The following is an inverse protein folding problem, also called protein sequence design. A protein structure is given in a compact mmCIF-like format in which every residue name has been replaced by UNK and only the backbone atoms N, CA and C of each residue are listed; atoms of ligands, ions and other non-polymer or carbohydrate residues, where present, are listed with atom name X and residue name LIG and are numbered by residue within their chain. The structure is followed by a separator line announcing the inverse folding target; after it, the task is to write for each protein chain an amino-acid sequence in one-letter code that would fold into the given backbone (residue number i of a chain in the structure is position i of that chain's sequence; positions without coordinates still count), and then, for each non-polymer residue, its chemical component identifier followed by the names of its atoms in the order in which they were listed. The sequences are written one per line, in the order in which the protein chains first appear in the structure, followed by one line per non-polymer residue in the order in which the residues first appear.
data_IF_143087863555
#
_entry.id   IF_143087863555
#
_cell.length_a   1.000
_cell.length_b   1.000
_cell.length_c   1.000
_cell.angle_alpha   90.00
_cell.angle_beta   90.00
_cell.angle_gamma   90.00
#
_symmetry.space_group_name_H-M   'P 1'
#
loop_
_entity.id
_entity.type
_entity.pdbx_description
1 polymer ?
#
# COMPACT_ATOMS: atom_id res chain seq x y z
N UNK A 1 -6.56 14.68 -19.09
CA UNK A 1 -6.63 15.05 -17.48
C UNK A 1 -5.36 15.07 -17.02
N UNK A 2 -4.17 15.97 -16.49
CA UNK A 2 -2.75 16.13 -16.38
C UNK A 2 -3.06 15.20 -15.03
N UNK A 3 -2.38 13.98 -15.14
CA UNK A 3 -1.86 13.46 -13.18
C UNK A 3 -1.10 14.57 -13.01
N UNK A 4 -1.73 15.14 -11.85
CA UNK A 4 -1.15 16.07 -10.99
C UNK A 4 0.06 15.83 -10.69
N UNK A 5 1.34 15.82 -11.15
CA UNK A 5 2.74 15.12 -10.35
C UNK A 5 2.29 15.98 -8.80
N UNK A 6 2.51 14.67 -7.77
CA UNK A 6 2.69 15.23 -6.76
C UNK A 6 3.80 16.13 -6.16
N UNK A 7 3.78 17.04 -5.64
CA UNK A 7 4.27 17.53 -5.21
C UNK A 7 6.00 17.35 -4.82
N UNK A 8 7.11 18.11 -4.65
CA UNK A 8 8.01 17.80 -3.98
C UNK A 8 7.82 18.02 -2.01
N UNK A 9 6.92 19.24 -1.87
CA UNK A 9 6.71 19.90 -0.90
C UNK A 9 5.65 18.89 -0.17
N UNK A 10 4.62 18.69 -0.66
CA UNK A 10 3.58 17.37 -0.39
C UNK A 10 4.88 15.86 0.30
N UNK A 11 5.30 15.60 -0.92
CA UNK A 11 6.20 14.16 -0.58
C UNK A 11 6.81 14.64 0.57
N UNK A 12 7.56 15.66 0.74
CA UNK A 12 8.60 15.69 2.04
C UNK A 12 7.88 15.81 3.33
N UNK A 13 5.95 16.72 3.17
CA UNK A 13 5.48 16.50 4.20
C UNK A 13 5.03 15.08 4.70
N UNK A 14 4.54 14.25 3.61
CA UNK A 14 4.49 12.63 4.04
C UNK A 14 6.03 12.15 4.45
N UNK A 15 6.60 12.43 3.56
CA UNK A 15 7.89 11.49 4.41
C UNK A 15 8.57 12.20 5.88
N UNK A 16 8.60 13.31 6.34
CA UNK A 16 8.42 13.76 7.41
C UNK A 16 7.42 12.91 8.75
N UNK A 17 6.22 12.50 7.96
CA UNK A 17 5.08 11.72 8.87
C UNK A 17 5.35 10.55 9.16
N UNK A 18 6.43 9.88 7.92
CA UNK A 18 6.90 8.42 8.26
C UNK A 18 7.97 8.22 8.74
N UNK A 19 8.83 9.26 8.93
CA UNK A 19 10.41 9.66 9.17
C UNK A 19 9.97 9.45 10.82
N UNK A 20 9.40 8.61 11.31
CA UNK A 20 8.87 8.97 12.96
C UNK A 20 10.42 9.29 13.83
N UNK A 21 11.85 8.68 13.51
CA UNK A 21 12.76 9.50 14.47
C UNK A 21 13.73 10.32 13.85
N UNK A 22 13.32 11.05 12.78
CA UNK A 22 13.60 11.85 12.15
C UNK A 22 15.26 11.81 11.77
N UNK A 23 15.18 10.84 11.20
CA UNK A 23 16.93 10.03 10.55
C UNK A 23 16.97 10.74 9.42
N UNK A 24 15.86 11.26 8.60
CA UNK A 24 16.42 11.86 7.31
C UNK A 24 16.31 9.96 6.09
N UNK A 25 15.76 8.90 6.45
CA UNK A 25 15.90 7.83 5.80
C UNK A 25 14.25 6.82 6.52
N UNK A 26 13.62 6.45 5.72
CA UNK A 26 12.74 5.54 6.48
C UNK A 26 12.58 4.17 6.44
N UNK A 27 12.79 3.63 7.54
CA UNK A 27 13.20 2.09 7.86
C UNK A 27 12.28 1.56 7.73
N UNK A 28 12.05 0.06 7.70
CA UNK A 28 11.44 -0.90 7.15
C UNK A 28 10.37 -1.10 8.74
N UNK A 29 10.55 -0.72 9.65
CA UNK A 29 9.88 -0.72 10.81
C UNK A 29 8.74 0.88 10.57
N UNK A 30 9.36 2.05 10.34
CA UNK A 30 8.90 3.19 10.19
C UNK A 30 8.18 2.97 8.81
N UNK A 31 8.67 2.33 7.52
CA UNK A 31 7.35 1.67 6.34
C UNK A 31 6.33 0.84 7.05
N UNK A 32 6.83 -0.15 7.67
CA UNK A 32 5.53 -0.82 8.14
C UNK A 32 4.42 0.08 8.37
N UNK A 33 4.77 0.75 9.76
CA UNK A 33 4.17 1.47 11.02
C UNK A 33 3.11 2.07 9.86
N UNK A 34 3.99 3.01 9.10
CA UNK A 34 3.17 4.13 8.16
C UNK A 34 1.49 3.57 7.18
N UNK A 35 2.02 2.45 6.57
CA UNK A 35 1.40 1.16 6.11
C UNK A 35 0.04 0.90 7.11
N UNK A 36 0.74 0.27 7.87
CA UNK A 36 -0.02 0.03 8.74
C UNK A 36 -1.61 1.08 9.55
N UNK A 37 -1.27 1.81 9.76
CA UNK A 37 -2.02 3.00 10.39
C UNK A 37 -3.19 3.92 8.93
N UNK A 38 -2.87 3.06 8.16
CA UNK A 38 -4.04 3.63 6.55
C UNK A 38 -5.22 2.53 6.56
N UNK A 39 -4.55 1.32 7.07
CA UNK A 39 -5.44 0.28 7.00
C UNK A 39 -6.13 -0.66 8.14
N UNK A 40 -6.01 -0.14 9.27
CA UNK A 40 -6.89 -0.84 10.14
C UNK A 40 -5.85 -2.12 11.03
N UNK A 41 -5.09 -2.58 9.96
CA UNK A 41 -4.52 -4.01 9.68
C UNK A 41 -2.70 -4.23 9.69
N UNK A 42 -2.22 -5.05 10.33
CA UNK A 42 -0.88 -5.02 10.46
C UNK A 42 -0.44 -5.32 9.09
N UNK A 43 0.18 -4.43 8.33
CA UNK A 43 0.86 -4.83 7.27
C UNK A 43 2.14 -5.82 6.92
N UNK A 44 2.06 -7.23 6.02
CA UNK A 44 2.76 -8.22 6.06
C UNK A 44 4.48 -7.35 6.14
N UNK A 45 5.36 -7.59 7.16
CA UNK A 45 6.81 -7.55 6.84
C UNK A 45 7.34 -7.70 6.03
N UNK A 46 7.25 -9.05 5.68
CA UNK A 46 7.91 -9.81 4.25
C UNK A 46 7.65 -8.55 2.97
N UNK A 47 6.23 -7.90 2.93
CA UNK A 47 5.89 -7.26 2.04
C UNK A 47 6.80 -6.12 1.79
N UNK A 48 6.65 -5.73 3.19
CA UNK A 48 7.89 -4.37 3.39
C UNK A 48 8.59 -4.57 3.47
N UNK A 49 9.69 -5.49 3.53
CA UNK A 49 10.84 -5.77 2.81
C UNK A 49 11.24 -5.99 1.88
N UNK A 50 10.41 -6.47 1.06
CA UNK A 50 10.57 -6.56 -0.37
C UNK A 50 10.55 -4.82 -1.29
N UNK A 51 9.36 -4.82 -1.23
CA UNK A 51 9.25 -3.00 -1.24
C UNK A 51 10.24 -2.43 -1.19
N UNK A 52 10.83 -2.38 -0.14
CA UNK A 52 12.22 -2.25 0.43
C UNK A 52 13.62 -2.27 -0.53
N UNK A 53 13.60 -3.73 -0.70
CA UNK A 53 14.67 -4.24 -1.70
C UNK A 53 14.06 -3.96 -3.20
N UNK A 54 13.43 -3.69 -3.41
CA UNK A 54 13.06 -2.78 -4.81
C UNK A 54 13.50 -1.28 -5.06
N UNK A 55 13.31 -0.84 -4.14
CA UNK A 55 13.54 1.02 -4.17
C UNK A 55 14.60 1.01 -3.63
N UNK A 56 15.42 0.61 -2.73
CA UNK A 56 16.51 0.56 -2.41
C UNK A 56 17.67 0.29 -3.36
N UNK A 57 18.33 1.97 -3.92
CA UNK A 57 19.11 1.50 -4.70
C UNK A 57 21.11 1.38 -4.58
N UNK A 58 20.93 1.94 -3.17
CA UNK A 58 22.05 2.06 -2.47
C UNK A 58 22.64 1.38 -1.58
N UNK A 59 22.01 0.53 -1.18
CA UNK A 59 21.90 -0.90 -0.30
C UNK A 59 21.91 -0.64 0.91
N UNK A 60 21.04 0.77 1.64
CA UNK A 60 21.48 1.55 2.87
C UNK A 60 20.27 0.56 3.35
N UNK A 61 19.45 -0.45 3.15
CA UNK A 61 17.99 -1.16 3.66
C UNK A 61 17.28 -0.16 4.17
N UNK A 62 16.96 1.01 3.95
CA UNK A 62 16.08 1.99 4.10
C UNK A 62 15.66 3.25 2.98
N UNK A 63 15.08 4.21 3.25
CA UNK A 63 14.64 4.31 2.09
C UNK A 63 15.02 6.04 2.05
N UNK A 64 15.75 6.79 0.93
CA UNK A 64 15.82 7.94 1.10
C UNK A 64 14.89 9.30 0.59
N UNK A 65 14.79 10.07 0.81
CA UNK A 65 14.02 11.16 0.24
C UNK A 65 13.54 10.80 -1.30
N UNK A 66 14.90 10.96 -2.11
CA UNK A 66 14.29 10.74 -3.90
C UNK A 66 14.56 9.08 -4.18
N UNK A 67 14.38 8.12 -3.45
CA UNK A 67 13.64 6.64 -3.61
C UNK A 67 12.10 6.52 -3.14
N UNK A 68 12.35 7.35 -1.53
CA UNK A 68 10.75 7.41 -1.36
C UNK A 68 9.87 7.87 -2.58
N UNK A 69 10.00 8.86 -3.41
CA UNK A 69 9.14 9.37 -4.85
C UNK A 69 8.67 8.84 -5.54
N UNK A 70 9.30 7.68 -5.79
CA UNK A 70 9.17 6.50 -6.55
C UNK A 70 8.34 5.25 -5.65
N UNK A 71 8.87 5.17 -4.58
CA UNK A 71 8.04 4.29 -3.26
C UNK A 71 6.35 4.90 -3.24
N UNK A 72 6.37 6.03 -3.24
CA UNK A 72 5.23 6.80 -3.25
C UNK A 72 4.04 6.49 -4.26
N UNK A 73 4.93 6.77 -5.15
CA UNK A 73 4.19 6.18 -6.65
C UNK A 73 3.98 4.94 -6.62
N UNK A 74 4.76 3.79 -6.34
CA UNK A 74 4.22 2.97 -6.40
C UNK A 74 3.00 2.48 -5.53
N UNK A 75 3.16 2.63 -4.31
CA UNK A 75 2.31 2.53 -3.31
C UNK A 75 0.59 2.92 -3.22
N UNK A 76 0.45 4.37 -4.10
CA UNK A 76 -0.49 5.17 -4.55
C UNK A 76 -1.19 4.34 -5.53
N UNK A 77 -0.46 4.02 -6.63
CA UNK A 77 -0.85 2.93 -7.53
C UNK A 77 -1.39 1.36 -7.13
N UNK A 78 -0.43 1.09 -6.13
CA UNK A 78 -1.16 -0.75 -5.46
C UNK A 78 -2.09 -0.25 -4.48
N UNK A 79 -2.09 0.80 -3.77
CA UNK A 79 -3.87 0.75 -3.10
C UNK A 79 -4.61 0.68 -3.88
N UNK A 80 -4.27 1.88 -5.81
CA UNK A 80 -6.29 1.93 -6.20
C UNK A 80 -6.05 -0.09 -7.05
N UNK A 81 -5.00 -0.68 -7.23
CA UNK A 81 -4.97 -1.67 -7.99
C UNK A 81 -5.33 -2.99 -6.45
N UNK A 82 -5.48 -2.42 -5.68
CA UNK A 82 -6.01 -3.18 -4.21
C UNK A 82 -7.64 -2.22 -4.10
N UNK A 83 -7.72 -1.49 -3.91
CA UNK A 83 -9.29 -1.28 -3.84
C UNK A 83 -9.97 -1.46 -4.88
N UNK A 84 -9.23 -2.12 -6.44
CA UNK A 84 -10.55 -2.12 -7.26
C UNK A 84 -10.16 -3.81 -6.99
N UNK A 85 -9.50 -4.67 -6.51
CA UNK A 85 -9.44 -6.16 -6.42
C UNK A 85 -10.37 -6.42 -4.95
N UNK A 86 -10.84 -5.35 -4.24
CA UNK A 86 -11.88 -5.54 -3.12
C UNK A 86 -13.36 -5.55 -3.83
N UNK A 87 -13.19 -4.74 -4.98
CA UNK A 87 -14.62 -4.41 -5.41
C UNK A 87 -15.01 -5.95 -6.63
N UNK A 88 -14.17 -6.55 -6.74
CA UNK A 88 -14.67 -8.06 -7.14
C UNK A 88 -14.84 -9.07 -5.76
N UNK A 89 -15.84 -8.58 -4.93
CA UNK A 89 -16.87 -9.30 -4.35
C UNK A 89 -17.54 -10.26 -5.22
N UNK A 90 -16.72 -11.22 -6.06
CA UNK A 90 -17.39 -12.38 -6.60
C UNK A 90 -17.81 -13.41 -5.24
N UNK A 91 -18.86 -12.92 -4.50
CA UNK A 91 -19.32 -13.64 -3.55
C UNK A 91 -20.92 -14.15 -3.79
N UNK A 92 -20.76 -14.27 -5.33
CA UNK A 92 -22.22 -15.46 -5.41
C UNK A 92 -22.11 -16.61 -4.77
N UNK A 93 -21.81 -17.12 -3.68
CA UNK A 93 -21.88 -18.09 -3.15
C UNK A 93 -23.48 -17.73 -2.48
N UNK A 94 -24.18 -17.90 -3.91
CA UNK A 94 -25.82 -17.99 -3.56
C UNK A 94 -26.30 -19.64 -4.14
N UNK A 95 -25.60 -20.32 -2.90
CA UNK A 95 -26.78 -21.70 -2.76
C UNK A 95 -27.71 -21.47 -2.50
N UNK A 96 -28.91 -21.44 -3.91
CA UNK A 96 -30.26 -21.89 -4.08
C UNK A 96 -30.32 -23.47 -4.20
N UNK A 97 -30.12 -24.42 -3.19
CA UNK A 97 -30.68 -25.76 -3.30
C UNK A 97 -32.07 -25.48 -2.84
N UNK A 98 -32.73 -25.38 -4.09
CA UNK A 98 -34.30 -25.36 -3.84
C UNK A 98 -35.28 -25.68 -4.72
N UNK A 99 -34.54 -26.69 -5.44
CA UNK A 99 -35.52 -27.69 -6.78
C UNK A 99 -36.25 -28.76 -6.07
N UNK A 100 -37.22 -28.76 -5.75
CA UNK A 100 -38.04 -28.59 -6.34
C UNK A 100 -39.45 -28.89 -6.06
N UNK A 101 -40.41 -27.76 -5.97
CA UNK A 101 -41.75 -27.25 -5.81
C UNK A 101 -42.11 -28.72 -6.25
N UNK A 102 -43.06 -30.03 -5.22
CA UNK A 102 -43.84 -31.13 -5.94
C UNK A 102 -45.35 -30.04 -5.89
N UNK A 103 -44.88 -30.02 -7.90
CA UNK A 103 -46.63 -30.61 -8.49
C UNK A 103 -47.61 -31.47 -7.96
N UNK A 104 -48.38 -30.71 -8.22
CA UNK A 104 -49.89 -31.54 -7.36
C UNK A 104 -50.54 -32.40 -8.27
#
# INVERSE_FOLDING_TARGET
MGQGEVSDAFLQQVFKKVDADGSGSITSNELQSALSNGTWSPFNPETVRMMIGMFDKDGSSTIDFNEFKSLWQFITQWEKVFRGFDEDKSGSGEILGEQTTWDR
#
